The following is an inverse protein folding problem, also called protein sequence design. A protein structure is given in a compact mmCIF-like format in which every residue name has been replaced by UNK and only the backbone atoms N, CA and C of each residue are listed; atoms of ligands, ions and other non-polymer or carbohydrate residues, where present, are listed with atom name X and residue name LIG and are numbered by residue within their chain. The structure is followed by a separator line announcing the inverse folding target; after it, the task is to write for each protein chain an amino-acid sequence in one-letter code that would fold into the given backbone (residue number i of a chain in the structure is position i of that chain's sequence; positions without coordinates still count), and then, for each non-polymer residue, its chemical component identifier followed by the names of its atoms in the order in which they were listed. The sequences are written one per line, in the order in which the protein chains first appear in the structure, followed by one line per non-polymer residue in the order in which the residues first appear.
data_IF_025900769468
#
_entry.id   IF_025900769468
#
_cell.length_a   1.000
_cell.length_b   1.000
_cell.length_c   1.000
_cell.angle_alpha   90.00
_cell.angle_beta   90.00
_cell.angle_gamma   90.00
#
_symmetry.space_group_name_H-M   'P 1'
#
loop_
_entity.id
_entity.type
_entity.pdbx_description
1 polymer ?
#
# COMPACT_ATOMS: atom_id res chain seq x y z
N UNK A 1 22.01 -19.31 -1.50
CA UNK A 1 20.28 -19.18 -2.29
C UNK A 1 20.26 -18.05 -3.02
N UNK A 2 19.94 -17.90 -4.27
CA UNK A 2 20.05 -17.31 -5.52
C UNK A 2 18.45 -17.51 -5.67
N UNK A 3 18.00 -15.54 -6.05
CA UNK A 3 16.58 -15.53 -6.69
C UNK A 3 16.13 -16.85 -7.46
N UNK A 4 16.81 -16.80 -8.15
CA UNK A 4 16.22 -18.26 -9.27
C UNK A 4 16.16 -19.64 -8.41
N UNK A 5 17.50 -19.85 -7.74
CA UNK A 5 16.67 -21.28 -6.17
C UNK A 5 15.65 -20.77 -5.71
N UNK A 6 15.03 -19.50 -5.17
CA UNK A 6 13.85 -18.88 -4.60
C UNK A 6 12.62 -19.37 -5.53
N UNK A 7 12.69 -18.57 -6.74
CA UNK A 7 11.53 -19.10 -7.39
C UNK A 7 11.46 -20.25 -8.02
N UNK A 8 12.61 -21.11 -8.55
CA UNK A 8 12.11 -23.13 -8.30
C UNK A 8 11.21 -23.11 -7.54
N UNK A 9 11.53 -23.22 -6.01
CA UNK A 9 11.38 -24.07 -4.71
C UNK A 9 9.79 -23.26 -4.91
N UNK A 10 9.72 -22.03 -4.98
CA UNK A 10 8.36 -21.26 -4.90
C UNK A 10 7.48 -21.65 -5.96
N UNK A 11 7.89 -22.21 -7.44
CA UNK A 11 6.91 -22.16 -8.22
C UNK A 11 6.78 -24.04 -8.03
N UNK A 12 7.73 -24.96 -7.34
CA UNK A 12 7.28 -26.08 -6.76
C UNK A 12 6.28 -26.15 -5.56
N UNK A 13 5.96 -24.98 -4.50
CA UNK A 13 4.94 -25.23 -3.52
C UNK A 13 4.19 -24.97 -3.77
N UNK A 14 3.44 -23.50 -5.22
CA UNK A 14 2.80 -23.62 -5.77
C UNK A 14 2.03 -24.20 -6.80
N UNK A 15 2.51 -25.54 -7.29
CA UNK A 15 2.61 -26.44 -8.26
C UNK A 15 2.30 -25.57 -9.83
N UNK A 16 3.35 -24.57 -9.86
CA UNK A 16 3.67 -24.05 -11.43
C UNK A 16 4.36 -24.31 -12.32
N UNK A 17 4.12 -24.38 -13.51
CA UNK A 17 4.78 -25.17 -14.80
C UNK A 17 5.30 -23.86 -15.47
N UNK A 18 5.71 -22.70 -14.70
CA UNK A 18 5.90 -20.76 -15.44
C UNK A 18 7.63 -20.88 -15.20
N UNK A 19 7.93 -19.90 -16.38
CA UNK A 19 9.29 -19.28 -15.99
C UNK A 19 9.17 -17.71 -16.02
N UNK A 20 9.58 -17.00 -15.07
CA UNK A 20 9.60 -15.80 -14.91
C UNK A 20 10.78 -15.32 -14.96
N UNK A 21 10.40 -14.40 -15.51
CA UNK A 21 11.66 -13.46 -16.45
C UNK A 21 11.45 -12.00 -15.45
N UNK A 22 13.05 -12.06 -14.23
CA UNK A 22 13.22 -11.28 -13.18
C UNK A 22 13.46 -10.19 -13.66
N UNK A 23 14.15 -9.27 -14.67
CA UNK A 23 14.51 -8.26 -15.07
C UNK A 23 13.09 -7.74 -15.74
N UNK A 24 12.35 -7.93 -16.30
CA UNK A 24 11.12 -7.64 -16.82
C UNK A 24 9.99 -7.40 -15.84
N UNK A 25 10.30 -8.13 -14.82
CA UNK A 25 9.17 -7.76 -13.05
C UNK A 25 9.75 -6.62 -12.55
N UNK A 26 11.29 -6.79 -12.50
CA UNK A 26 11.68 -5.54 -11.66
C UNK A 26 11.65 -4.51 -12.10
N UNK A 27 12.04 -4.49 -13.62
CA UNK A 27 11.81 -3.12 -14.53
C UNK A 27 10.32 -2.54 -14.48
N UNK A 28 9.22 -3.17 -14.64
CA UNK A 28 8.00 -2.77 -14.40
C UNK A 28 7.62 -2.74 -13.33
N UNK A 29 7.98 -3.22 -11.86
CA UNK A 29 7.92 -2.54 -10.55
C UNK A 29 8.08 -1.23 -10.32
N UNK A 30 9.68 -0.92 -10.78
CA UNK A 30 10.26 0.20 -10.17
C UNK A 30 9.57 0.99 -11.05
N UNK A 31 9.27 0.67 -12.49
CA UNK A 31 8.18 1.85 -13.54
C UNK A 31 6.99 2.19 -12.50
N UNK A 32 6.51 1.34 -12.55
CA UNK A 32 4.90 1.45 -11.89
C UNK A 32 4.93 2.76 -10.44
N UNK A 33 6.38 2.01 -9.40
CA UNK A 33 6.50 2.97 -8.34
C UNK A 33 7.43 4.03 -8.43
N UNK A 34 7.94 4.33 -9.49
CA UNK A 34 8.06 5.66 -9.83
C UNK A 34 7.46 6.85 -10.48
N UNK A 35 6.55 6.05 -11.05
CA UNK A 35 5.42 6.92 -12.03
C UNK A 35 4.01 7.21 -10.87
N UNK A 36 3.78 6.00 -9.85
CA UNK A 36 2.23 6.06 -9.51
C UNK A 36 2.57 7.12 -7.88
N UNK A 37 3.72 6.75 -7.75
CA UNK A 37 4.17 6.72 -6.40
C UNK A 37 4.64 8.62 -6.09
N UNK A 38 2.89 9.18 -5.28
CA UNK A 38 3.41 10.28 -5.10
C UNK A 38 3.45 10.60 -3.74
N UNK A 39 3.80 9.34 -2.81
CA UNK A 39 4.22 9.49 -1.45
C UNK A 39 3.46 8.83 -0.33
N UNK A 40 2.63 8.32 -0.58
CA UNK A 40 1.42 7.65 -0.09
C UNK A 40 0.75 6.09 -0.72
N UNK A 41 1.11 5.78 -1.82
CA UNK A 41 1.10 4.61 -2.51
C UNK A 41 2.14 3.96 -3.19
N UNK A 42 3.40 3.28 -1.98
CA UNK A 42 4.19 2.71 -2.02
C UNK A 42 3.77 1.63 -2.87
N UNK A 43 3.05 1.01 -2.51
CA UNK A 43 2.25 -0.58 -3.35
C UNK A 43 2.59 -0.54 -4.65
N UNK A 44 2.08 0.03 -5.49
CA UNK A 44 2.37 0.22 -7.03
C UNK A 44 3.27 -0.73 -7.78
N UNK A 45 4.11 -0.34 -7.56
CA UNK A 45 5.07 -1.99 -7.99
C UNK A 45 4.49 -3.04 -7.72
N UNK A 46 4.26 -3.49 -6.35
CA UNK A 46 3.65 -4.82 -6.07
C UNK A 46 2.24 -5.23 -6.41
N UNK A 47 1.66 -4.20 -6.88
CA UNK A 47 0.63 -4.31 -7.33
C UNK A 47 0.36 -4.51 -8.55
N UNK A 48 1.41 -3.88 -9.38
CA UNK A 48 1.66 -3.85 -11.12
C UNK A 48 1.86 -5.28 -11.49
N UNK A 49 2.97 -5.91 -10.64
CA UNK A 49 3.48 -7.43 -10.78
C UNK A 49 2.69 -8.12 -10.57
N UNK A 50 1.75 -8.02 -9.54
CA UNK A 50 0.73 -9.22 -9.25
C UNK A 50 -0.60 -9.17 -10.19
N UNK A 51 -1.09 -8.39 -10.42
CA UNK A 51 -1.95 -7.83 -11.83
C UNK A 51 -1.34 -8.54 -12.90
N UNK A 52 -0.43 -8.28 -13.09
CA UNK A 52 0.43 -8.93 -14.56
C UNK A 52 0.58 -10.36 -14.67
N UNK A 53 1.16 -11.02 -13.35
CA UNK A 53 0.86 -12.62 -12.85
C UNK A 53 -0.05 -12.86 -12.95
N UNK A 54 -1.12 -12.48 -12.49
CA UNK A 54 -2.80 -13.03 -12.52
C UNK A 54 -3.37 -12.89 -13.97
N UNK A 55 -3.23 -11.58 -14.38
CA UNK A 55 -4.01 -11.47 -16.46
C UNK A 55 -3.02 -12.43 -17.18
N UNK A 56 -1.97 -13.35 -16.87
CA UNK A 56 -0.59 -14.40 -17.74
C UNK A 56 -1.57 -15.10 -17.44
N UNK A 57 -1.81 -15.93 -15.99
CA UNK A 57 -2.07 -16.75 -15.39
C UNK A 57 -3.75 -17.08 -16.24
N UNK A 58 -4.55 -16.22 -15.88
CA UNK A 58 -6.11 -16.21 -16.71
C UNK A 58 -5.97 -15.88 -17.82
N UNK A 59 -5.34 -15.76 -19.10
CA UNK A 59 -4.97 -16.11 -20.59
C UNK A 59 -4.43 -16.66 -20.83
N UNK A 60 -3.85 -17.75 -20.05
CA UNK A 60 -2.72 -18.79 -19.86
C UNK A 60 -1.72 -18.19 -21.08
N UNK A 61 -1.53 -17.18 -20.89
CA UNK A 61 -0.40 -16.79 -21.66
C UNK A 61 1.15 -17.53 -22.09
N UNK A 62 1.74 -16.75 -23.65
CA UNK A 62 2.94 -17.76 -23.83
C UNK A 62 3.91 -16.31 -22.71
N UNK A 63 5.39 -16.42 -23.34
CA UNK A 63 6.04 -15.95 -22.87
C UNK A 63 5.95 -14.04 -23.78
N UNK A 64 5.85 -14.79 -24.75
CA UNK A 64 5.32 -13.50 -25.96
C UNK A 64 4.63 -12.95 -25.86
N UNK A 65 3.20 -13.14 -24.99
CA UNK A 65 1.87 -12.69 -24.70
C UNK A 65 2.45 -11.42 -23.33
N UNK A 66 3.26 -12.49 -22.14
CA UNK A 66 3.56 -12.23 -20.89
C UNK A 66 4.33 -10.38 -21.75
N UNK A 67 4.91 -10.51 -22.23
CA UNK A 67 5.61 -8.84 -23.08
C UNK A 67 4.97 -8.45 -23.14
N UNK A 68 3.52 -8.50 -24.15
CA UNK A 68 2.68 -7.22 -24.38
C UNK A 68 1.43 -7.03 -23.56
N UNK A 69 1.70 -7.95 -22.39
CA UNK A 69 0.88 -7.24 -21.43
C UNK A 69 1.57 -6.61 -20.62
N UNK A 70 2.44 -6.47 -20.03
CA UNK A 70 3.83 -5.70 -19.74
C UNK A 70 3.80 -4.06 -20.14
N UNK A 71 4.05 -4.56 -21.33
CA UNK A 71 4.20 -3.51 -22.34
C UNK A 71 2.89 -2.31 -22.56
N UNK A 72 1.82 -3.03 -21.88
CA UNK A 72 0.26 -2.36 -21.89
C UNK A 72 0.50 -1.62 -20.53
N UNK A 73 1.25 -2.44 -19.07
CA UNK A 73 1.28 -2.10 -17.73
C UNK A 73 2.10 -0.47 -18.19
N UNK A 74 3.56 -0.97 -18.98
CA UNK A 74 4.32 0.60 -18.78
C UNK A 74 3.63 1.24 -19.78
N UNK A 75 2.82 1.03 -20.66
CA UNK A 75 2.36 2.46 -21.27
C UNK A 75 1.56 3.50 -20.11
N UNK A 76 0.81 2.39 -19.63
CA UNK A 76 -0.54 3.30 -18.64
C UNK A 76 0.71 3.72 -17.66
N UNK A 77 1.66 3.36 -17.08
CA UNK A 77 2.56 3.65 -15.90
C UNK A 77 2.68 5.09 -16.39
N UNK A 78 3.67 5.04 -17.52
CA UNK A 78 4.32 5.99 -18.56
C UNK A 78 2.94 7.18 -18.73
N UNK A 79 1.64 6.72 -18.89
CA UNK A 79 0.94 7.81 -18.95
C UNK A 79 0.35 8.68 -17.66
N UNK A 80 0.52 8.21 -16.25
CA UNK A 80 -0.15 7.90 -15.43
C UNK A 80 0.51 9.26 -14.84
N UNK A 81 0.12 10.34 -15.26
CA UNK A 81 0.51 11.76 -15.49
C UNK A 81 -1.20 12.43 -14.19
N UNK A 82 -1.06 12.32 -13.28
CA UNK A 82 -2.25 13.19 -12.69
C UNK A 82 -2.08 14.39 -12.40
N UNK A 83 -2.83 15.53 -12.81
CA UNK A 83 -2.30 17.20 -12.61
C UNK A 83 -2.27 17.05 -11.52
N UNK A 84 -0.56 17.84 -11.12
CA UNK A 84 -0.45 18.35 -9.83
C UNK A 84 -1.36 19.00 -9.03
N UNK A 85 -2.15 19.45 -9.33
CA UNK A 85 -3.15 19.78 -8.22
C UNK A 85 -4.95 19.06 -8.65
N UNK A 86 -4.63 17.92 -8.64
CA UNK A 86 -5.55 17.00 -8.23
C UNK A 86 -5.58 16.80 -6.54
N UNK A 87 -6.76 17.35 -5.67
CA UNK A 87 -6.85 17.10 -4.32
C UNK A 87 -6.36 15.81 -4.33
N UNK A 88 -5.46 16.00 -2.60
CA UNK A 88 -5.43 14.58 -2.42
C UNK A 88 -6.82 14.43 -1.46
N UNK A 89 -7.29 12.68 -1.85
CA UNK A 89 -8.43 12.48 -1.02
C UNK A 89 -8.13 12.72 0.64
N UNK A 90 -6.87 12.56 1.09
CA UNK A 90 -6.62 12.87 2.35
C UNK A 90 -6.05 14.33 2.71
N UNK A 91 -5.91 15.40 1.69
CA UNK A 91 -5.80 16.27 2.30
C UNK A 91 -6.93 17.30 2.49
N UNK A 92 -7.33 16.97 3.75
CA UNK A 92 -8.29 17.90 4.02
C UNK A 92 -7.91 19.23 4.59
N UNK A 93 -8.21 20.17 3.23
CA UNK A 93 -8.03 21.80 3.14
C UNK A 93 -7.70 21.96 4.55
N UNK A 94 -6.93 23.07 4.98
CA UNK A 94 -6.65 24.30 5.91
C UNK A 94 -8.19 24.88 5.67
N UNK A 95 -9.13 24.68 6.37
CA UNK A 95 -10.29 24.72 6.72
C UNK A 95 -10.32 25.41 8.02
N UNK A 96 -10.43 27.15 8.09
CA UNK A 96 -10.20 27.67 9.66
C UNK A 96 -10.85 26.75 10.59
N UNK A 97 -10.49 25.72 11.11
CA UNK A 97 -11.31 25.00 12.29
C UNK A 97 -11.29 26.45 13.11
N UNK A 98 -12.24 26.26 13.35
CA UNK A 98 -13.08 27.42 14.53
C UNK A 98 -12.36 27.05 16.12
N UNK A 99 -11.72 28.37 16.29
CA UNK A 99 -11.37 27.47 17.67
C UNK A 99 -11.69 26.97 18.77
N UNK A 100 -11.29 26.01 18.91
CA UNK A 100 -12.24 25.12 19.91
C UNK A 100 -12.62 25.46 21.79
N UNK A 101 -11.53 26.28 21.76
CA UNK A 101 -10.95 26.85 23.09
C UNK A 101 -12.07 27.93 23.76
N UNK A 102 -13.22 27.83 23.32
CA UNK A 102 -14.56 28.56 23.85
C UNK A 102 -14.99 27.09 24.45
N UNK A 103 -15.14 25.95 23.62
CA UNK A 103 -15.00 24.81 24.40
C UNK A 103 -14.67 24.37 25.70
N UNK A 104 -15.56 24.38 27.17
CA UNK A 104 -15.18 23.95 28.40
C UNK A 104 -14.76 22.63 28.32
N UNK A 105 -13.32 22.37 28.76
CA UNK A 105 -13.20 21.02 28.42
C UNK A 105 -12.89 20.51 30.03
N UNK A 106 -13.09 21.59 30.87
CA UNK A 106 -13.20 21.04 32.38
C UNK A 106 -13.66 19.48 32.40
N UNK A 107 -13.04 18.66 32.74
CA UNK A 107 -13.84 16.81 33.17
C UNK A 107 -15.00 17.21 34.20
N UNK A 108 -16.00 17.13 34.10
CA UNK A 108 -17.30 17.22 35.05
C UNK A 108 -17.01 16.68 36.54
N UNK A 109 -15.83 17.15 37.49
CA UNK A 109 -15.61 16.51 38.41
C UNK A 109 -17.48 16.16 39.30
N UNK A 110 -18.46 16.60 38.89
CA UNK A 110 -19.77 16.19 40.04
C UNK A 110 -19.71 14.76 40.06
N UNK A 111 -18.92 13.62 39.93
CA UNK A 111 -18.55 12.77 40.43
C UNK A 111 -18.33 11.96 40.83
N UNK A 112 -17.05 12.37 41.58
CA UNK A 112 -16.19 12.09 42.32
C UNK A 112 -16.12 11.76 43.43
N UNK A 113 -17.21 10.94 43.80
CA UNK A 113 -17.75 10.18 45.32
C UNK A 113 -16.80 9.83 46.06
N UNK A 114 -16.89 10.85 47.14
CA UNK A 114 -16.20 10.60 48.17
C UNK A 114 -15.71 9.28 48.90
N UNK A 115 -15.34 8.10 48.05
CA UNK A 115 -15.31 6.87 48.89
C UNK A 115 -14.00 6.57 49.56
N UNK A 116 -14.14 6.57 51.16
CA UNK A 116 -13.65 5.97 52.30
C UNK A 116 -11.74 5.89 51.97
N UNK A 117 -10.67 6.47 52.53
CA UNK A 117 -9.70 6.30 52.99
C UNK A 117 -9.84 5.95 54.49
N UNK A 118 -10.14 4.89 54.71
CA UNK A 118 -10.03 4.21 55.48
C UNK A 118 -9.05 2.79 55.44
N UNK A 119 -7.63 3.24 55.79
CA UNK A 119 -6.63 2.25 56.00
C UNK A 119 -5.10 3.19 56.59
N UNK A 120 -5.03 3.38 57.95
CA UNK A 120 -3.85 3.67 58.68
C UNK A 120 -4.23 2.34 59.12
N UNK A 121 -3.02 1.93 58.83
CA UNK A 121 -2.02 0.80 59.85
C UNK A 121 -1.04 1.22 60.86
N UNK A 122 -1.30 0.01 61.88
CA UNK A 122 -0.42 0.68 63.11
C UNK A 122 -0.79 1.28 64.06
N UNK A 123 -1.19 1.25 65.46
CA UNK A 123 -0.23 0.16 66.61
C UNK A 123 -1.14 -0.03 67.62
#
# INVERSE_FOLDING_TARGET
MNLHDWIDELCDVLDLETEVDEGLLNDLAELAHARVDHGVEHYAGPVTTYLLGYAAGAASASPATVEKLAARAQALAEGWDRPRDAPDPDDVPDLDIPDDGAIDHTPDLADADLGDQDLEEAR
#
